data_IF_081575602708
#
_entry.id   IF_081575602708
#
_cell.length_a   1.000
_cell.length_b   1.000
_cell.length_c   1.000
_cell.angle_alpha   90.00
_cell.angle_beta   90.00
_cell.angle_gamma   90.00
#
_symmetry.space_group_name_H-M   'P 1'
#
loop_
_entity.id
_entity.type
_entity.pdbx_description
1 polymer ?
#
# COMPACT_ATOMS: atom_id res chain seq x y z
N UNK A 1 -20.29 -4.24 0.27
CA UNK A 1 -20.13 -5.39 1.35
C UNK A 1 -20.19 -7.21 0.68
N UNK A 2 -19.43 -7.71 0.41
CA UNK A 2 -19.10 -9.07 -0.31
C UNK A 2 -20.17 -9.97 0.17
N UNK A 3 -21.15 -10.77 -0.67
CA UNK A 3 -22.10 -11.49 -0.03
C UNK A 3 -21.40 -12.78 1.03
N UNK A 4 -20.40 -12.94 0.61
CA UNK A 4 -19.38 -13.90 1.47
C UNK A 4 -18.91 -13.76 2.64
N UNK A 5 -18.84 -12.44 3.01
CA UNK A 5 -18.87 -11.79 4.28
C UNK A 5 -19.94 -11.81 5.01
N UNK A 6 -21.07 -11.22 4.71
CA UNK A 6 -22.36 -11.24 4.62
C UNK A 6 -22.94 -13.08 5.41
N UNK A 7 -22.42 -13.53 4.67
CA UNK A 7 -22.90 -15.27 5.18
C UNK A 7 -21.92 -15.68 6.22
N UNK A 8 -20.76 -15.45 6.25
CA UNK A 8 -19.79 -15.33 7.27
C UNK A 8 -20.22 -14.70 8.66
N UNK A 9 -20.63 -13.47 8.69
CA UNK A 9 -21.04 -13.16 9.53
C UNK A 9 -22.43 -13.79 10.19
N UNK A 10 -23.20 -14.31 9.25
CA UNK A 10 -24.45 -14.56 9.69
C UNK A 10 -23.98 -16.18 10.32
N UNK A 11 -22.97 -16.74 9.85
CA UNK A 11 -22.71 -17.57 10.43
C UNK A 11 -22.27 -18.04 12.00
N UNK A 12 -21.33 -16.92 12.29
CA UNK A 12 -20.17 -16.11 13.09
C UNK A 12 -21.51 -16.39 14.38
N UNK A 13 -22.37 -15.79 14.12
CA UNK A 13 -24.07 -15.38 14.67
C UNK A 13 -24.70 -15.77 15.05
N UNK A 14 -25.34 -17.46 14.08
CA UNK A 14 -25.46 -18.25 14.80
C UNK A 14 -24.80 -19.53 14.97
N UNK A 15 -23.61 -19.57 15.61
CA UNK A 15 -22.38 -20.53 15.99
C UNK A 15 -22.55 -20.07 17.66
N UNK A 16 -22.43 -18.70 17.42
CA UNK A 16 -22.50 -18.01 19.12
C UNK A 16 -24.01 -18.55 19.85
N UNK A 17 -24.76 -18.35 18.61
CA UNK A 17 -26.22 -18.67 19.12
C UNK A 17 -26.28 -20.23 19.87
N UNK A 18 -25.75 -20.93 18.98
CA UNK A 18 -25.86 -22.15 19.24
C UNK A 18 -25.16 -22.63 20.71
N UNK A 19 -23.60 -22.16 20.20
CA UNK A 19 -23.30 -22.40 21.46
C UNK A 19 -23.64 -21.85 23.05
N UNK A 20 -24.45 -20.64 23.32
CA UNK A 20 -25.17 -20.64 24.34
C UNK A 20 -26.52 -21.33 24.36
N UNK A 21 -27.07 -21.73 23.65
CA UNK A 21 -28.07 -22.48 23.91
C UNK A 21 -27.31 -23.93 24.35
N UNK A 22 -26.28 -24.42 23.67
CA UNK A 22 -25.18 -25.70 24.34
C UNK A 22 -25.67 -25.72 25.99
N UNK A 23 -24.42 -24.06 26.30
CA UNK A 23 -24.52 -23.77 27.41
C UNK A 23 -25.68 -23.59 28.23
N UNK A 24 -26.88 -23.36 28.05
CA UNK A 24 -27.99 -23.37 28.77
C UNK A 24 -28.36 -24.52 29.36
N UNK A 25 -28.53 -25.35 27.98
CA UNK A 25 -28.47 -27.13 28.26
C UNK A 25 -27.93 -27.85 29.69
N UNK A 26 -26.52 -27.45 29.37
CA UNK A 26 -25.87 -27.78 29.98
C UNK A 26 -26.18 -27.43 31.48
N UNK A 27 -26.30 -26.49 31.79
CA UNK A 27 -26.74 -25.37 32.78
C UNK A 27 -27.99 -25.99 33.51
N UNK A 28 -29.03 -26.29 32.98
CA UNK A 28 -30.42 -27.10 33.42
C UNK A 28 -29.63 -28.73 33.65
N UNK A 29 -29.17 -29.49 32.82
CA UNK A 29 -29.14 -30.48 33.07
C UNK A 29 -28.26 -30.51 34.42
N UNK A 30 -27.44 -29.44 34.88
CA UNK A 30 -26.72 -29.76 35.78
C UNK A 30 -27.49 -29.53 37.17
N UNK A 31 -28.39 -28.37 37.30
CA UNK A 31 -29.00 -28.18 38.00
C UNK A 31 -30.68 -28.13 38.33
N UNK A 32 -31.26 -29.07 37.41
CA UNK A 32 -32.24 -29.41 37.62
C UNK A 32 -32.48 -30.90 37.43
N UNK A 33 -31.90 -31.20 37.03
CA UNK A 33 -31.72 -32.68 36.66
C UNK A 33 -30.74 -33.61 37.55
N UNK A 34 -30.12 -33.38 38.15
CA UNK A 34 -28.75 -33.51 38.53
C UNK A 34 -28.00 -34.99 38.05
N UNK A 35 -27.55 -34.47 36.31
CA UNK A 35 -27.17 -35.43 36.15
C UNK A 35 -25.24 -35.39 36.52
N UNK A 36 -25.18 -36.63 36.37
CA UNK A 36 -24.01 -37.42 37.16
C UNK A 36 -22.83 -36.75 35.96
N UNK A 37 -21.88 -36.54 37.33
CA UNK A 37 -20.94 -35.72 37.46
C UNK A 37 -19.85 -36.14 35.77
N UNK A 38 -19.92 -37.30 35.49
CA UNK A 38 -19.44 -38.26 34.11
C UNK A 38 -19.97 -37.85 33.02
N UNK A 39 -21.24 -37.69 33.54
CA UNK A 39 -22.15 -37.04 32.04
C UNK A 39 -21.79 -35.76 31.38
N UNK A 40 -21.78 -34.66 32.74
CA UNK A 40 -21.69 -33.20 32.34
C UNK A 40 -20.23 -33.01 32.26
N UNK A 41 -19.18 -34.00 32.71
CA UNK A 41 -17.72 -33.86 32.14
C UNK A 41 -17.60 -33.97 30.42
N UNK A 42 -17.82 -35.72 29.77
CA UNK A 42 -17.83 -35.73 28.71
C UNK A 42 -19.02 -34.79 27.75
N UNK A 43 -19.55 -34.36 28.21
CA UNK A 43 -20.87 -32.80 27.15
C UNK A 43 -19.88 -31.73 27.20
N UNK A 44 -18.88 -31.32 28.64
CA UNK A 44 -18.09 -30.26 28.20
C UNK A 44 -17.25 -30.47 27.61
N UNK A 45 -16.75 -31.68 27.57
CA UNK A 45 -15.44 -31.93 26.72
C UNK A 45 -15.65 -31.78 25.22
N UNK A 46 -16.75 -32.46 24.98
CA UNK A 46 -17.23 -32.11 23.24
C UNK A 46 -17.46 -30.47 22.96
N UNK A 47 -18.08 -30.11 23.98
CA UNK A 47 -18.50 -28.91 23.30
C UNK A 47 -17.42 -27.90 23.35
N UNK A 48 -16.45 -28.04 24.41
CA UNK A 48 -14.93 -27.71 23.94
C UNK A 48 -13.90 -27.87 23.43
N UNK A 49 -14.18 -29.19 22.84
CA UNK A 49 -13.86 -29.41 21.19
C UNK A 49 -14.06 -29.06 20.28
N UNK A 50 -15.78 -28.79 20.19
CA UNK A 50 -16.15 -28.11 18.69
C UNK A 50 -16.09 -26.53 18.88
N UNK A 51 -16.11 -25.95 19.98
CA UNK A 51 -15.53 -24.32 20.38
C UNK A 51 -14.12 -24.39 19.33
N UNK A 52 -13.18 -25.41 20.40
CA UNK A 52 -11.95 -25.03 19.45
C UNK A 52 -11.71 -25.00 18.08
N UNK A 53 -12.56 -26.13 17.68
CA UNK A 53 -12.28 -26.29 16.48
C UNK A 53 -13.10 -24.67 15.49
N UNK A 54 -14.07 -24.83 15.97
CA UNK A 54 -14.84 -23.21 15.48
C UNK A 54 -14.06 -22.21 15.73
N UNK A 55 -13.26 -21.80 16.95
CA UNK A 55 -12.40 -20.81 17.20
C UNK A 55 -10.98 -20.63 16.44
N UNK A 56 -10.70 -21.75 15.88
CA UNK A 56 -10.11 -22.04 14.82
C UNK A 56 -10.21 -22.06 13.05
N UNK A 57 -11.32 -22.16 13.08
CA UNK A 57 -11.96 -21.71 12.10
C UNK A 57 -12.31 -20.25 11.55
N UNK A 58 -12.43 -19.57 12.45
CA UNK A 58 -12.81 -17.95 12.40
C UNK A 58 -11.81 -17.22 12.66
N UNK A 59 -10.56 -17.87 13.72
CA UNK A 59 -9.14 -16.99 13.77
C UNK A 59 -8.58 -17.39 11.94
N UNK A 60 -8.70 -17.94 11.50
CA UNK A 60 -8.21 -18.94 10.18
C UNK A 60 -8.31 -17.65 9.22
N UNK A 61 -10.21 -17.20 8.92
CA UNK A 61 -10.43 -16.81 8.01
C UNK A 61 -10.77 -14.86 8.66
N UNK A 62 -10.76 -14.52 10.03
CA UNK A 62 -9.79 -13.51 10.10
C UNK A 62 -8.57 -12.88 9.90
N UNK A 63 -7.60 -13.90 10.12
CA UNK A 63 -6.21 -13.83 9.41
C UNK A 63 -5.86 -13.81 8.19
N UNK A 64 -7.23 -14.44 7.04
CA UNK A 64 -6.77 -14.09 5.90
C UNK A 64 -7.64 -12.79 5.29
N UNK A 65 -8.86 -12.23 5.60
CA UNK A 65 -9.34 -10.85 5.97
C UNK A 65 -8.22 -9.37 6.25
N UNK A 66 -7.63 -10.08 7.28
CA UNK A 66 -6.67 -8.97 7.90
C UNK A 66 -5.59 -9.19 6.75
N UNK A 67 -4.73 -9.94 6.73
CA UNK A 67 -3.44 -10.02 5.43
C UNK A 67 -4.34 -9.81 4.18
N UNK A 68 -5.43 -9.79 3.67
CA UNK A 68 -5.91 -9.32 2.70
C UNK A 68 -5.62 -7.99 2.47
N UNK A 69 -6.64 -6.87 3.50
CA UNK A 69 -6.38 -5.47 4.29
C UNK A 69 -5.23 -4.82 4.40
N UNK A 70 -4.32 -5.99 5.02
CA UNK A 70 -2.76 -5.13 5.08
C UNK A 70 -2.06 -4.93 3.68
N UNK A 71 -2.59 -5.81 3.03
CA UNK A 71 -1.97 -5.98 1.59
C UNK A 71 -2.10 -4.94 1.03
N UNK A 72 -3.29 -3.90 0.69
CA UNK A 72 -3.74 -3.01 0.19
C UNK A 72 -3.79 -2.26 0.95
N UNK A 73 -3.44 -1.82 2.36
CA UNK A 73 -2.73 -0.72 3.35
C UNK A 73 -1.56 -0.28 3.07
N UNK A 74 -0.48 -1.78 2.62
CA UNK A 74 0.59 -1.12 2.49
C UNK A 74 1.31 -0.89 0.89
N UNK A 75 0.52 -1.14 -0.08
CA UNK A 75 0.69 -1.02 -1.13
C UNK A 75 0.41 0.71 -1.68
N UNK A 76 -1.37 1.19 -1.07
CA UNK A 76 -1.29 2.70 -0.93
C UNK A 76 -0.56 3.57 -0.14
N UNK A 77 0.22 2.94 1.51
CA UNK A 77 0.95 3.79 1.84
C UNK A 77 2.37 4.11 1.03
N UNK A 78 2.55 2.96 0.48
CA UNK A 78 4.09 3.54 -0.36
C UNK A 78 3.92 3.92 -1.47
N UNK A 79 2.79 3.55 -2.35
CA UNK A 79 2.19 4.73 -3.61
C UNK A 79 2.36 5.88 -3.08
N UNK A 80 1.41 6.85 -2.17
CA UNK A 80 1.40 7.73 -1.59
C UNK A 80 2.80 8.29 -1.20
N UNK A 81 3.68 7.64 -0.76
CA UNK A 81 5.32 8.10 -0.19
C UNK A 81 5.99 8.32 -1.06
N UNK A 82 5.68 6.92 -2.53
CA UNK A 82 6.43 7.05 -3.96
C UNK A 82 6.16 8.24 -4.38
N UNK A 83 4.95 8.73 -4.25
CA UNK A 83 4.12 10.01 -5.10
C UNK A 83 4.55 11.30 -4.49
N UNK A 84 5.19 11.59 -2.58
CA UNK A 84 5.27 13.20 -2.65
C UNK A 84 6.79 12.91 -2.95
N UNK A 85 7.21 12.10 -2.65
CA UNK A 85 8.87 11.93 -2.56
C UNK A 85 9.10 12.43 -4.28
N UNK A 86 8.65 11.75 -5.19
CA UNK A 86 8.91 11.98 -6.53
C UNK A 86 8.45 13.50 -6.67
N UNK A 87 7.36 14.05 -6.30
CA UNK A 87 7.11 15.68 -6.10
C UNK A 87 8.14 16.52 -5.82
N UNK A 88 8.53 15.73 -4.59
CA UNK A 88 10.07 16.83 -3.94
C UNK A 88 11.46 16.65 -4.35
N UNK A 89 11.61 15.21 -4.91
CA UNK A 89 12.72 15.40 -6.01
C UNK A 89 12.47 16.26 -7.46
N UNK A 90 11.27 16.19 -8.14
CA UNK A 90 10.94 17.11 -9.01
C UNK A 90 11.33 18.70 -8.59
N UNK A 91 10.99 19.37 -7.91
CA UNK A 91 10.94 20.48 -7.01
C UNK A 91 12.12 20.94 -7.01
N UNK A 92 12.83 20.11 -6.39
CA UNK A 92 14.35 20.41 -6.13
C UNK A 92 15.24 20.65 -7.02
N UNK A 93 14.76 19.50 -8.22
CA UNK A 93 15.47 19.84 -10.00
C UNK A 93 14.92 21.08 -10.50
N UNK A 94 13.87 21.37 -10.11
CA UNK A 94 13.45 23.03 -10.54
C UNK A 94 14.33 23.78 -10.25
N UNK A 95 14.95 24.01 -8.35
CA UNK A 95 15.29 24.86 -7.37
C UNK A 95 16.42 24.75 -8.19
N UNK A 96 16.89 24.12 -8.29
CA UNK A 96 18.70 23.47 -9.08
C UNK A 96 18.23 24.61 -10.23
N UNK A 97 17.73 23.84 -11.24
CA UNK A 97 17.49 25.21 -12.67
C UNK A 97 17.98 26.08 -12.21
N UNK A 98 16.79 26.79 -11.51
CA UNK A 98 16.65 28.25 -11.31
C UNK A 98 17.13 28.92 -10.02
N UNK A 99 17.91 28.24 -9.33
CA UNK A 99 18.51 28.66 -8.55
C UNK A 99 19.87 30.10 -8.48
N UNK A 100 20.64 30.27 -9.86
CA UNK A 100 20.77 31.32 -10.05
C UNK A 100 19.59 32.17 -10.89
N UNK A 101 18.77 32.34 -10.79
CA UNK A 101 17.88 33.32 -10.93
C UNK A 101 16.81 33.56 -9.84
N UNK A 102 16.33 32.77 -8.99
CA UNK A 102 16.05 33.11 -7.34
C UNK A 102 16.87 33.33 -6.61
N UNK A 103 18.39 33.41 -6.53
CA UNK A 103 19.31 33.77 -5.02
C UNK A 103 19.11 32.92 -4.23
N UNK A 104 18.67 31.06 -4.51
CA UNK A 104 18.65 30.22 -3.57
C UNK A 104 20.17 29.70 -3.01
N UNK A 105 19.53 29.23 -1.92
CA UNK A 105 21.18 28.26 -1.61
C UNK A 105 21.36 27.49 -2.56
N UNK A 106 22.73 27.53 -2.92
CA UNK A 106 23.24 26.27 -3.24
C UNK A 106 22.97 24.81 -3.52
N UNK A 107 22.59 24.52 -4.37
CA UNK A 107 22.04 23.37 -4.65
C UNK A 107 22.79 22.38 -5.96
N UNK A 108 23.45 21.56 -5.17
CA UNK A 108 24.49 20.20 -5.78
C UNK A 108 23.56 19.73 -6.76
N UNK A 109 23.94 18.92 -8.23
CA UNK A 109 23.29 18.46 -9.07
C UNK A 109 23.30 16.49 -8.16
N UNK A 110 24.18 16.86 -7.60
CA UNK A 110 24.39 15.42 -6.92
C UNK A 110 23.42 15.07 -5.91
N UNK A 111 23.11 15.87 -5.33
CA UNK A 111 22.34 15.86 -4.50
C UNK A 111 20.74 15.96 -4.79
N UNK A 112 20.30 16.29 -6.04
CA UNK A 112 19.28 16.02 -6.92
C UNK A 112 19.14 14.31 -7.39
N UNK A 113 20.32 14.09 -7.94
CA UNK A 113 20.88 13.17 -8.50
C UNK A 113 20.37 11.90 -7.70
N UNK A 114 20.66 11.85 -6.48
CA UNK A 114 20.42 11.38 -5.18
C UNK A 114 19.20 11.26 -4.98
N UNK A 115 18.62 12.29 -4.55
CA UNK A 115 17.27 12.34 -4.67
C UNK A 115 16.58 11.05 -5.11
N UNK A 116 16.54 12.15 -6.59
CA UNK A 116 15.80 11.10 -7.58
C UNK A 116 15.67 9.54 -7.93
N UNK A 117 17.01 9.22 -7.57
CA UNK A 117 17.37 7.49 -7.61
C UNK A 117 17.18 7.35 -6.78
N UNK A 118 16.88 7.89 -5.32
CA UNK A 118 16.06 7.04 -4.51
C UNK A 118 14.67 7.06 -4.29
N UNK A 119 13.54 8.15 -5.12
CA UNK A 119 12.63 7.57 -5.37
C UNK A 119 12.27 7.08 -6.43
N UNK A 120 13.02 6.37 -7.48
CA UNK A 120 13.12 5.65 -8.62
C UNK A 120 13.09 3.98 -7.71
N UNK A 121 14.40 3.97 -6.77
CA UNK A 121 13.93 2.79 -5.79
C UNK A 121 12.73 2.56 -5.53
N UNK A 122 12.63 3.31 -4.36
CA UNK A 122 10.89 3.24 -4.39
C UNK A 122 9.69 3.07 -5.58
N UNK A 123 9.75 3.36 -6.50
CA UNK A 123 8.79 3.16 -7.52
C UNK A 123 9.06 1.76 -7.89
N UNK A 124 10.83 1.36 -7.66
CA UNK A 124 11.05 0.25 -8.15
C UNK A 124 10.52 -1.04 -7.44
N UNK A 125 10.18 -0.81 -5.95
CA UNK A 125 9.96 -1.46 -4.68
C UNK A 125 8.51 -1.71 -4.94
N UNK A 126 7.47 -0.93 -5.29
CA UNK A 126 6.49 -0.65 -5.47
C UNK A 126 6.02 -1.51 -6.86
N UNK A 127 6.67 -1.65 -8.26
CA UNK A 127 5.90 -2.07 -9.39
C UNK A 127 6.49 -4.01 -8.45
N UNK A 128 7.49 -4.39 -7.79
CA UNK A 128 7.70 -5.49 -6.99
C UNK A 128 6.71 -6.27 -6.29
N UNK A 129 6.32 -5.45 -5.44
CA UNK A 129 5.30 -5.73 -4.36
C UNK A 129 3.41 -5.35 -5.35
N UNK A 130 3.49 -5.06 -6.56
CA UNK A 130 2.51 -5.17 -7.34
C UNK A 130 2.12 -6.26 -8.01
N UNK A 131 3.63 -6.70 -8.40
CA UNK A 131 3.62 -7.80 -9.05
C UNK A 131 3.58 -9.14 -8.42
N UNK A 132 4.21 -8.72 -7.04
CA UNK A 132 4.13 -10.13 -6.32
C UNK A 132 2.83 -10.57 -5.34
N UNK A 133 1.94 -9.08 -5.79
CA UNK A 133 0.46 -9.11 -5.25
C UNK A 133 -0.53 -9.36 -6.13
N UNK A 134 0.00 -9.57 -7.44
CA UNK A 134 -0.82 -9.44 -8.96
C UNK A 134 -2.01 -8.02 -8.81
N UNK A 135 -1.32 -6.91 -8.77
CA UNK A 135 -2.75 -6.07 -8.81
C UNK A 135 -2.94 -5.90 -10.11
N UNK A 136 -2.11 -6.11 -11.16
CA UNK A 136 -2.62 -6.10 -12.52
C UNK A 136 -2.33 -4.63 -12.95
N UNK A 137 -1.70 -3.78 -12.29
CA UNK A 137 -0.79 -2.74 -12.97
C UNK A 137 0.63 -2.75 -12.82
N UNK A 138 1.47 -2.32 -13.61
CA UNK A 138 2.33 -2.52 -13.95
C UNK A 138 3.16 -0.80 -14.16
N UNK A 139 3.99 0.04 -13.06
CA UNK A 139 4.36 0.91 -13.50
C UNK A 139 6.08 1.33 -13.83
N UNK A 140 6.75 -0.27 -14.32
CA UNK A 140 8.04 -0.16 -14.69
C UNK A 140 8.42 0.94 -15.87
N UNK A 141 7.60 0.69 -16.85
CA UNK A 141 7.51 1.66 -18.27
C UNK A 141 7.66 3.05 -17.92
N UNK A 142 6.75 3.39 -16.84
CA UNK A 142 6.97 5.12 -16.61
C UNK A 142 8.35 5.54 -16.00
N UNK A 143 8.50 4.45 -14.57
CA UNK A 143 9.85 4.83 -14.35
C UNK A 143 11.00 4.97 -15.18
N UNK A 144 10.71 3.70 -16.26
CA UNK A 144 11.82 4.07 -17.41
C UNK A 144 12.14 4.78 -18.12
N UNK A 145 10.93 5.42 -18.62
CA UNK A 145 10.19 6.80 -19.28
C UNK A 145 10.75 8.03 -18.66
N UNK A 146 10.77 8.18 -17.46
CA UNK A 146 11.02 9.28 -16.52
C UNK A 146 12.34 9.42 -16.14
N UNK A 147 12.99 8.26 -16.07
CA UNK A 147 14.40 8.23 -15.57
C UNK A 147 15.19 8.36 -16.57
N UNK A 148 15.49 7.14 -17.79
CA UNK A 148 15.89 6.88 -19.17
C UNK A 148 15.95 7.80 -19.99
N UNK A 149 14.67 8.05 -20.44
CA UNK A 149 13.94 8.56 -21.29
C UNK A 149 13.97 10.20 -21.36
N UNK A 150 13.81 10.56 -19.82
CA UNK A 150 13.81 12.16 -19.76
C UNK A 150 14.71 13.22 -18.95
N UNK A 151 14.93 12.61 -17.61
CA UNK A 151 16.24 13.13 -16.46
C UNK A 151 17.37 12.58 -17.78
N UNK A 152 17.79 11.40 -17.57
CA UNK A 152 19.13 10.82 -18.03
C UNK A 152 19.59 11.97 -19.53
N UNK A 153 18.77 12.21 -20.30
CA UNK A 153 18.70 12.59 -21.53
C UNK A 153 18.95 14.05 -21.32
N UNK A 154 18.87 14.74 -20.19
CA UNK A 154 18.91 16.25 -20.03
C UNK A 154 20.80 15.96 -20.36
N UNK A 155 21.10 17.17 -21.08
CA UNK A 155 21.95 17.65 -21.54
C UNK A 155 23.70 18.10 -20.33
N UNK A 156 24.75 17.06 -20.75
CA UNK A 156 26.01 17.15 -18.82
C UNK A 156 25.78 18.91 -18.69
N UNK A 157 26.19 19.68 -19.54
CA UNK A 157 25.90 20.76 -19.40
C UNK A 157 25.09 20.98 -18.40
N UNK A 158 23.97 21.27 -18.38
CA UNK A 158 22.81 21.70 -17.69
C UNK A 158 22.98 21.20 -15.92
N UNK A 159 24.07 20.14 -15.70
CA UNK A 159 24.51 19.60 -14.12
C UNK A 159 25.40 20.56 -13.53
N UNK A 160 26.03 21.70 -14.10
CA UNK A 160 27.16 22.56 -13.72
C UNK A 160 25.95 24.04 -12.99
N UNK A 161 26.34 24.20 -11.97
CA UNK A 161 25.86 25.19 -11.44
C UNK A 161 25.95 26.69 -12.50
N UNK A 162 27.63 26.02 -12.75
CA UNK A 162 27.76 27.45 -13.55
C UNK A 162 27.51 27.27 -14.83
N UNK A 163 27.23 26.35 -15.42
CA UNK A 163 26.95 26.52 -16.77
C UNK A 163 25.15 27.11 -16.80
N UNK A 164 24.70 26.73 -16.14
CA UNK A 164 23.04 26.79 -15.37
C UNK A 164 23.04 28.89 -15.78
N UNK A 165 23.84 29.53 -15.36
CA UNK A 165 23.78 31.19 -15.35
C UNK A 165 23.66 31.91 -16.82
N UNK A 166 23.99 30.68 -17.57
CA UNK A 166 24.13 31.52 -18.87
C UNK A 166 22.64 31.40 -19.53
N UNK A 167 21.90 30.67 -19.10
CA UNK A 167 20.18 30.34 -20.01
C UNK A 167 19.74 31.13 -18.80
N UNK A 168 18.66 31.49 -19.78
CA UNK A 168 17.40 32.54 -19.18
C UNK A 168 15.92 31.24 -18.69
N UNK A 169 15.03 32.15 -17.63
CA UNK A 169 13.70 31.12 -17.61
C UNK A 169 13.19 30.18 -18.09
N UNK A 170 13.01 31.03 -19.40
CA UNK A 170 12.54 29.85 -20.93
C UNK A 170 12.80 28.95 -21.01
N UNK A 171 14.37 28.98 -21.08
CA UNK A 171 15.32 27.88 -21.57
C UNK A 171 15.31 26.72 -20.69
N UNK A 172 15.46 27.24 -19.55
CA UNK A 172 15.63 26.42 -18.31
C UNK A 172 13.63 25.66 -18.16
N UNK A 173 13.22 26.30 -18.03
CA UNK A 173 11.85 25.91 -18.33
C UNK A 173 11.42 24.93 -19.08
N UNK A 174 12.19 24.88 -20.15
CA UNK A 174 11.86 23.57 -21.24
C UNK A 174 12.89 22.58 -20.66
N UNK A 175 14.04 22.95 -20.24
CA UNK A 175 14.73 21.84 -19.82
C UNK A 175 14.14 21.47 -18.50
N UNK A 176 13.13 21.99 -17.80
CA UNK A 176 12.43 20.99 -16.67
C UNK A 176 11.11 20.16 -17.55
N UNK A 177 10.86 20.67 -18.46
CA UNK A 177 9.58 20.46 -18.94
C UNK A 177 10.26 18.77 -20.01
N UNK A 178 11.25 18.89 -20.29
CA UNK A 178 11.14 17.35 -21.16
C UNK A 178 12.09 16.91 -20.36
N UNK A 179 12.32 17.07 -19.00
CA UNK A 179 13.11 15.99 -18.04
C UNK A 179 11.88 15.14 -17.44
N UNK A 180 10.45 15.78 -17.47
CA UNK A 180 9.02 15.45 -16.63
C UNK A 180 8.16 15.63 -17.47
N UNK A 181 8.09 15.29 -19.35
CA UNK A 181 7.18 15.50 -20.02
C UNK A 181 6.40 14.45 -20.25
N UNK A 182 6.49 13.17 -19.21
CA UNK A 182 5.54 11.59 -18.94
C UNK A 182 5.03 11.64 -17.77
N UNK A 183 5.51 12.78 -16.58
CA UNK A 183 5.08 12.09 -15.33
C UNK A 183 3.85 12.19 -15.08
N UNK A 184 2.87 12.68 -16.00
CA UNK A 184 1.08 12.71 -15.91
C UNK A 184 0.44 11.40 -15.94
N UNK A 185 1.34 10.27 -16.60
CA UNK A 185 1.23 8.74 -16.91
C UNK A 185 1.78 8.18 -15.45
N UNK A 186 2.49 8.28 -15.02
CA UNK A 186 3.29 7.50 -13.59
C UNK A 186 1.99 8.33 -12.13
N UNK A 187 1.75 9.12 -12.23
CA UNK A 187 0.64 9.82 -11.77
C UNK A 187 -0.77 9.44 -11.73
N UNK A 188 -1.09 9.11 -12.82
CA UNK A 188 -2.49 8.57 -13.07
C UNK A 188 -2.14 6.65 -12.43
N UNK A 189 -1.01 6.49 -12.71
CA UNK A 189 -1.03 4.88 -12.70
C UNK A 189 -0.64 4.69 -10.98
N UNK A 190 -0.13 6.15 -10.34
CA UNK A 190 -0.38 5.78 -8.76
C UNK A 190 -1.36 6.22 -8.41
N UNK A 191 -2.46 6.98 -8.95
CA UNK A 191 -3.94 7.16 -8.19
C UNK A 191 -4.41 6.11 -8.29
N UNK A 192 -4.48 5.24 -9.51
CA UNK A 192 -5.24 4.12 -10.03
C UNK A 192 -4.78 2.60 -9.17
N UNK A 193 -3.57 2.79 -8.28
CA UNK A 193 -3.45 1.80 -7.48
C UNK A 193 -4.04 2.40 -5.85
N UNK A 194 -4.51 3.77 -5.88
CA UNK A 194 -4.45 4.31 -4.22
C UNK A 194 -6.10 3.74 -4.58
N UNK A 195 -6.98 4.06 -5.58
CA UNK A 195 -8.07 3.67 -5.97
C UNK A 195 -8.68 2.67 -5.91
N UNK A 196 -8.06 1.63 -6.38
CA UNK A 196 -8.06 0.15 -6.44
C UNK A 196 -8.22 -0.45 -4.79
N UNK A 197 -7.44 0.30 -3.94
CA UNK A 197 -7.28 0.31 -2.22
C UNK A 197 -8.64 0.47 -1.74
N UNK A 198 -9.08 1.98 -2.24
CA UNK A 198 -10.69 2.28 -1.94
C UNK A 198 -11.61 1.22 -1.95
N UNK A 199 -11.62 1.19 -2.80
CA UNK A 199 -12.71 -0.04 -3.99
C UNK A 199 -13.23 -1.42 -3.03
N UNK A 200 -11.93 -1.63 -2.22
CA UNK A 200 -11.83 -2.96 -1.49
C UNK A 200 -12.37 -2.68 -0.30
N UNK A 201 -12.48 -1.58 0.32
CA UNK A 201 -12.44 -1.85 2.04
C UNK A 201 -14.06 -1.53 1.31
#
# INVERSE_FOLDING_TARGET
MNKNKIKFYSILLWGVVLYSIALLIYSTNKIVFHDSADAISAFGSILGAFGTLFATIVAAYLFNDWKDQKKYEIVSTLALEAHREFIYAKDKYHFFLFQHIYGTPEITYKEVDDDLFKVISKLNLLDAILERFKFGIRINSEIENIYTKGYCKVPQHYRQVVDLKRYGASQLQVVFDQAFSKDNDLYKKLLDIIEKVEDKK
#
